data_IF_312775337469
#
_entry.id   IF_312775337469
#
_cell.length_a   1.000
_cell.length_b   1.000
_cell.length_c   1.000
_cell.angle_alpha   90.00
_cell.angle_beta   90.00
_cell.angle_gamma   90.00
#
_symmetry.space_group_name_H-M   'P 1'
#
loop_
_entity.id
_entity.type
_entity.pdbx_description
1 polymer ?
#
# COMPACT_ATOMS: atom_id res chain seq x y z
N UNK A 1 24.19 -8.67 -30.30
CA UNK A 1 23.40 -8.31 -29.66
C UNK A 1 22.12 -8.57 -29.09
N UNK A 2 22.11 -9.34 -27.90
CA UNK A 2 20.21 -10.33 -27.79
C UNK A 2 20.02 -8.14 -26.97
N UNK A 3 18.88 -8.35 -26.97
CA UNK A 3 18.50 -7.25 -26.11
C UNK A 3 18.77 -7.92 -24.84
N UNK A 4 19.13 -7.02 -23.70
CA UNK A 4 18.72 -7.24 -22.32
C UNK A 4 17.42 -7.19 -21.98
N UNK A 5 16.70 -8.40 -21.99
CA UNK A 5 15.46 -8.09 -21.36
C UNK A 5 15.70 -8.31 -19.66
N UNK A 6 15.24 -7.32 -19.26
CA UNK A 6 15.50 -7.39 -17.57
C UNK A 6 14.06 -7.91 -17.25
N UNK A 7 14.42 -9.62 -16.66
CA UNK A 7 13.49 -10.20 -15.77
C UNK A 7 12.84 -9.32 -14.97
N UNK A 8 11.70 -9.46 -15.65
CA UNK A 8 10.39 -8.41 -14.61
C UNK A 8 10.34 -9.41 -13.52
N UNK A 9 10.65 -8.52 -12.63
CA UNK A 9 10.80 -9.56 -11.33
C UNK A 9 9.01 -9.86 -10.98
N UNK A 10 9.00 -11.24 -10.38
CA UNK A 10 7.51 -11.51 -10.19
C UNK A 10 6.70 -10.75 -9.22
N UNK A 11 5.37 -10.02 -9.65
CA UNK A 11 4.55 -9.45 -9.95
C UNK A 11 3.87 -9.84 -8.25
N UNK A 12 3.89 -10.93 -8.04
CA UNK A 12 3.30 -11.64 -6.84
C UNK A 12 4.29 -11.87 -5.94
N UNK A 13 4.08 -10.88 -4.50
CA UNK A 13 4.90 -10.89 -2.92
C UNK A 13 4.32 -11.86 -2.34
N UNK A 14 5.40 -13.27 -2.00
CA UNK A 14 5.02 -13.96 -0.72
C UNK A 14 5.18 -13.07 0.51
N UNK A 15 3.81 -13.00 1.45
CA UNK A 15 4.22 -12.00 2.51
C UNK A 15 4.30 -12.87 3.69
N UNK A 16 4.03 -13.75 4.15
CA UNK A 16 4.18 -14.58 5.23
C UNK A 16 2.94 -15.32 5.49
N UNK A 17 2.35 -15.45 6.93
CA UNK A 17 1.47 -15.97 7.38
C UNK A 17 0.03 -14.79 7.95
N UNK A 18 -1.21 -14.48 7.58
CA UNK A 18 -2.42 -14.03 8.37
C UNK A 18 -2.04 -13.62 9.58
N UNK A 19 -1.71 -14.81 10.35
CA UNK A 19 -1.49 -14.22 11.98
C UNK A 19 -0.79 -13.74 12.18
N UNK A 20 0.48 -13.21 11.29
CA UNK A 20 1.44 -12.12 11.26
C UNK A 20 0.60 -10.92 11.30
N UNK A 21 0.23 -10.77 10.78
CA UNK A 21 -0.85 -9.43 10.53
C UNK A 21 -1.90 -9.15 11.26
N UNK A 22 -2.50 -9.99 12.02
CA UNK A 22 -3.68 -10.57 13.13
C UNK A 22 -3.34 -10.21 13.84
N UNK A 23 -1.65 -10.07 14.26
CA UNK A 23 -1.43 -9.61 15.69
C UNK A 23 -1.22 -8.26 15.67
N UNK A 24 -1.00 -7.48 14.80
CA UNK A 24 -0.37 -6.18 14.49
C UNK A 24 -2.14 -5.28 15.05
N UNK A 25 -1.35 -4.30 16.09
CA UNK A 25 -2.93 -3.37 16.08
C UNK A 25 -3.83 -2.50 15.06
N UNK A 26 -4.80 -2.36 15.21
CA UNK A 26 -5.73 -1.81 14.46
C UNK A 26 -5.20 -0.38 14.01
N UNK A 27 -4.50 0.12 13.22
CA UNK A 27 -4.14 1.21 12.37
C UNK A 27 -2.13 1.07 12.58
N UNK A 28 -2.21 -0.53 12.55
CA UNK A 28 -0.78 -0.25 12.45
C UNK A 28 -0.16 -0.79 11.14
N UNK A 29 1.24 -0.16 10.97
CA UNK A 29 1.61 -0.26 9.26
C UNK A 29 3.48 -0.90 9.35
N UNK A 30 3.25 -2.22 8.71
CA UNK A 30 4.36 -3.08 8.59
C UNK A 30 5.30 -2.35 7.07
N UNK A 31 6.59 -2.34 7.48
CA UNK A 31 7.07 -1.26 6.63
C UNK A 31 7.85 -2.57 5.87
N UNK A 32 7.69 -4.05 5.71
CA UNK A 32 8.89 -4.96 5.46
C UNK A 32 9.10 -4.74 3.87
N UNK A 33 8.13 -4.47 3.10
CA UNK A 33 8.10 -4.38 1.52
C UNK A 33 8.24 -3.30 1.09
N UNK A 34 9.05 -1.85 1.64
CA UNK A 34 9.33 -0.93 1.34
C UNK A 34 10.48 -0.81 0.36
N UNK A 35 11.47 -1.56 0.57
CA UNK A 35 12.97 -1.49 -0.80
C UNK A 35 12.64 -1.54 -2.42
N UNK A 36 11.86 -1.79 -2.89
CA UNK A 36 11.77 -2.11 -4.05
C UNK A 36 10.93 -1.00 -4.94
N UNK A 37 11.87 0.11 -5.79
CA UNK A 37 11.16 0.83 -6.57
C UNK A 37 10.92 0.25 -7.71
N UNK A 38 9.58 0.19 -8.83
CA UNK A 38 8.42 1.30 -8.08
C UNK A 38 7.36 0.72 -7.74
N UNK A 39 7.50 -0.32 -7.60
CA UNK A 39 6.23 -0.90 -6.73
C UNK A 39 6.08 -1.38 -5.43
N UNK A 40 7.25 -1.17 -3.99
CA UNK A 40 6.66 -1.39 -2.92
C UNK A 40 5.78 -0.88 -2.30
N UNK A 41 5.52 -1.58 -1.10
CA UNK A 41 4.34 -0.89 -0.54
C UNK A 41 4.05 -1.99 0.89
N UNK A 42 3.01 -0.97 1.68
CA UNK A 42 2.94 -1.17 3.12
C UNK A 42 1.96 -2.44 3.35
N UNK A 43 2.02 -3.03 4.37
CA UNK A 43 1.32 -3.75 4.84
C UNK A 43 0.16 -2.58 5.81
N UNK A 44 -0.90 -2.48 6.15
CA UNK A 44 -2.11 -1.64 6.84
C UNK A 44 -2.86 -2.67 7.32
N UNK A 45 -2.86 -2.80 8.41
CA UNK A 45 -3.86 -3.46 9.67
C UNK A 45 -4.69 -2.50 9.67
N UNK A 46 -5.98 -2.51 9.15
CA UNK A 46 -7.00 -1.68 9.64
C UNK A 46 -8.34 -2.52 10.56
N UNK A 47 -9.03 -1.92 11.15
CA UNK A 47 -10.17 -2.57 11.98
C UNK A 47 -10.37 -3.84 11.62
N UNK A 48 -11.51 -3.71 10.35
CA UNK A 48 -12.11 -4.76 9.87
C UNK A 48 -11.21 -5.41 8.12
N UNK A 49 -9.91 -5.12 8.21
CA UNK A 49 -9.31 -5.42 7.09
C UNK A 49 -7.91 -5.29 7.04
N UNK A 50 -7.32 -5.94 6.26
CA UNK A 50 -5.82 -5.73 5.91
C UNK A 50 -5.23 -5.27 4.48
N UNK A 51 -5.11 -4.16 4.33
CA UNK A 51 -4.84 -3.39 3.05
C UNK A 51 -3.44 -3.55 2.50
N UNK A 52 -3.11 -3.36 1.53
CA UNK A 52 -1.26 -3.52 0.54
C UNK A 52 -1.48 -1.99 0.27
N UNK A 53 -1.13 -0.83 0.74
CA UNK A 53 -0.70 0.42 -0.04
C UNK A 53 0.44 0.54 -0.62
N UNK A 54 0.37 1.32 -1.91
CA UNK A 54 1.49 1.65 -2.89
C UNK A 54 2.29 2.51 -2.05
N UNK A 55 4.04 2.92 -1.76
CA UNK A 55 4.50 3.48 -1.17
C UNK A 55 4.72 4.61 -2.25
N UNK A 56 4.17 4.63 -3.36
CA UNK A 56 4.21 6.31 -4.48
C UNK A 56 3.16 7.06 -4.07
N UNK A 57 3.74 8.18 -3.80
CA UNK A 57 3.20 9.57 -3.61
C UNK A 57 2.62 9.91 -4.91
N UNK A 58 1.36 10.20 -4.77
CA UNK A 58 0.51 10.74 -6.01
C UNK A 58 0.71 11.76 -6.48
N UNK A 59 1.32 12.74 -5.98
CA UNK A 59 1.91 13.52 -6.48
C UNK A 59 2.77 13.81 -7.82
N UNK A 60 4.57 13.51 -7.31
CA UNK A 60 5.47 12.89 -8.20
C UNK A 60 6.11 12.16 -7.94
N UNK A 61 5.43 10.59 -7.29
CA UNK A 61 6.07 9.39 -6.80
C UNK A 61 7.47 9.09 -6.30
N UNK A 62 7.50 10.58 -5.30
CA UNK A 62 8.43 10.27 -4.28
C UNK A 62 7.77 8.85 -2.80
N UNK A 63 8.68 8.79 -2.59
CA UNK A 63 8.23 7.85 -0.93
C UNK A 63 8.13 8.36 0.18
N UNK A 64 6.80 8.16 0.92
CA UNK A 64 6.57 9.00 2.10
C UNK A 64 7.25 8.26 2.81
N UNK A 65 7.48 8.81 4.11
CA UNK A 65 7.86 7.92 5.69
C UNK A 65 6.63 8.04 6.51
N UNK A 66 6.66 6.71 6.84
CA UNK A 66 5.59 6.66 8.12
C UNK A 66 6.20 7.21 9.32
N UNK A 67 4.99 8.46 9.99
CA UNK A 67 5.43 8.56 11.26
C UNK A 67 4.17 8.22 12.19
N UNK A 68 5.35 7.07 13.08
CA UNK A 68 4.42 6.38 13.89
C UNK A 68 3.60 6.96 14.95
N UNK A 69 4.48 7.61 15.65
CA UNK A 69 4.25 9.18 16.85
C UNK A 69 2.21 9.95 16.00
N UNK A 70 2.86 10.22 15.24
CA UNK A 70 1.48 11.12 14.26
C UNK A 70 0.23 10.60 13.55
N UNK A 71 1.01 8.74 13.39
CA UNK A 71 0.18 8.10 12.53
C UNK A 71 -0.33 8.30 11.57
N UNK A 72 0.41 9.18 10.41
CA UNK A 72 0.10 9.05 9.34
C UNK A 72 1.69 9.75 8.46
N UNK A 73 1.70 9.08 6.88
CA UNK A 73 2.75 9.20 6.14
C UNK A 73 2.45 10.85 5.57
N UNK A 74 3.72 11.19 5.81
CA UNK A 74 4.76 12.42 5.08
C UNK A 74 5.56 12.28 3.88
N UNK A 75 5.32 13.00 2.80
CA UNK A 75 6.39 13.04 1.57
C UNK A 75 7.07 13.98 2.15
N UNK A 76 8.65 13.59 1.98
CA UNK A 76 9.68 14.75 2.15
C UNK A 76 9.45 15.90 1.11
N UNK A 77 9.17 15.27 -0.17
CA UNK A 77 9.87 16.29 -1.30
C UNK A 77 8.48 17.50 -1.03
N UNK A 78 7.45 17.22 -1.02
CA UNK A 78 6.49 18.54 -1.26
C UNK A 78 5.42 18.55 -0.10
N UNK A 79 5.75 18.09 0.90
CA UNK A 79 5.10 18.11 2.23
C UNK A 79 3.01 16.85 2.16
N UNK A 80 2.77 16.44 1.23
CA UNK A 80 1.80 15.43 1.04
C UNK A 80 1.63 14.62 2.51
N UNK A 81 0.62 14.61 3.08
CA UNK A 81 0.16 14.03 4.11
C UNK A 81 -1.23 12.93 3.79
N UNK A 82 -0.58 11.70 4.56
CA UNK A 82 -1.37 10.50 4.04
C UNK A 82 -1.66 9.91 5.39
N UNK A 83 -3.56 9.64 5.41
CA UNK A 83 -3.67 8.95 7.18
C UNK A 83 -3.54 7.45 6.97
N UNK A 84 -3.23 6.74 8.32
CA UNK A 84 -3.02 5.09 7.95
C UNK A 84 -3.61 4.41 7.06
N UNK A 85 -5.20 4.44 6.38
CA UNK A 85 -5.16 4.34 5.91
C UNK A 85 -5.00 4.34 4.08
N UNK A 86 -3.76 5.18 3.48
CA UNK A 86 -3.88 5.87 2.61
C UNK A 86 -4.65 6.98 2.18
N UNK A 87 -5.43 7.48 2.61
CA UNK A 87 -6.05 9.05 2.39
C UNK A 87 -5.50 10.02 2.20
N UNK A 88 -5.41 10.74 1.24
CA UNK A 88 -4.39 11.75 1.59
C UNK A 88 -5.45 12.96 2.07
N UNK A 89 -4.74 13.77 2.67
CA UNK A 89 -5.33 15.03 3.90
C UNK A 89 -4.76 16.63 3.96
N UNK A 90 -3.84 16.28 3.05
CA UNK A 90 -2.52 17.61 2.49
C UNK A 90 -2.13 17.52 1.65
N UNK A 91 -2.21 18.10 0.59
CA UNK A 91 -1.46 18.52 -0.84
C UNK A 91 0.08 18.61 -0.52
N UNK A 92 0.53 18.66 -1.77
CA UNK A 92 -0.22 18.97 -3.20
C UNK A 92 -0.54 17.59 -3.93
N UNK A 93 -0.99 16.38 -3.44
CA UNK A 93 -0.87 15.17 -3.50
C UNK A 93 -2.78 15.37 -3.59
N UNK A 94 -2.81 15.56 -5.02
CA UNK A 94 -4.82 15.75 -5.29
C UNK A 94 -5.49 14.22 -4.91
N UNK A 95 -4.92 12.73 -4.48
CA UNK A 95 -5.88 11.67 -4.68
C UNK A 95 -5.00 10.79 -3.46
N UNK A 96 -5.90 10.09 -2.64
CA UNK A 96 -5.01 8.80 -1.91
C UNK A 96 -4.05 8.20 -2.50
N UNK A 97 -3.40 7.29 -1.52
CA UNK A 97 -2.15 6.51 -1.97
C UNK A 97 -3.12 5.52 -2.82
N UNK A 98 -2.22 4.37 -3.88
CA UNK A 98 -3.08 3.62 -4.55
C UNK A 98 -2.77 2.22 -3.36
N UNK A 99 -3.94 1.40 -3.86
CA UNK A 99 -3.64 0.06 -3.07
C UNK A 99 -3.25 -0.88 -4.15
N UNK A 100 -3.00 -1.99 -3.53
CA UNK A 100 -2.55 -3.04 -4.69
C UNK A 100 -3.68 -4.64 -4.46
N UNK A 101 -3.62 -5.38 -5.38
CA UNK A 101 -4.64 -6.45 -5.25
C UNK A 101 -3.38 -7.16 -3.80
N UNK A 102 -4.53 -8.17 -3.06
CA UNK A 102 -4.43 -8.54 -1.95
C UNK A 102 -5.35 -9.65 -1.67
N UNK A 103 -4.61 -10.91 -1.38
CA UNK A 103 -5.39 -12.65 -1.28
C UNK A 103 -4.36 -13.59 -0.65
N UNK A 104 -5.68 -14.23 0.15
CA UNK A 104 -4.86 -15.44 0.73
C UNK A 104 -4.89 -16.55 -0.12
N UNK A 105 -3.28 -17.02 0.37
CA UNK A 105 -3.38 -18.24 -0.91
C UNK A 105 -2.82 -19.36 0.22
N UNK A 106 -3.98 -20.05 0.93
CA UNK A 106 -3.76 -20.83 2.10
C UNK A 106 -3.92 -19.88 3.43
N UNK A 107 -2.67 -19.93 4.12
CA UNK A 107 -2.56 -19.13 5.50
C UNK A 107 -2.13 -17.75 4.95
N UNK A 108 -1.50 -17.76 3.69
CA UNK A 108 -0.20 -17.18 3.31
C UNK A 108 -0.72 -16.01 2.77
N UNK A 109 -0.64 -14.63 2.72
CA UNK A 109 -0.64 -13.20 2.44
C UNK A 109 0.29 -13.30 0.94
N UNK A 110 -0.79 -13.09 0.07
CA UNK A 110 -0.24 -12.41 -1.39
C UNK A 110 -0.55 -11.26 -1.68
N UNK A 111 1.13 -10.41 -2.05
CA UNK A 111 0.39 -9.25 -2.58
C UNK A 111 0.86 -9.34 -4.15
N UNK A 112 0.14 -9.13 -5.03
CA UNK A 112 -0.13 -8.98 -6.53
C UNK A 112 0.17 -7.38 -6.80
N UNK A 113 1.25 -7.10 -7.36
CA UNK A 113 1.51 -6.04 -7.75
C UNK A 113 1.28 -5.59 -9.03
N UNK A 114 0.97 -6.16 -9.48
CA UNK A 114 0.33 -6.11 -11.23
C UNK A 114 -1.27 -5.31 -11.39
N UNK A 115 -1.59 -5.37 -10.17
CA UNK A 115 -3.73 -4.89 -10.00
C UNK A 115 -3.65 -3.61 -9.29
N UNK A 116 -3.83 -2.80 -9.55
CA UNK A 116 -3.73 -1.71 -8.68
C UNK A 116 -5.15 -1.20 -8.53
N UNK A 117 -5.48 -0.51 -7.42
CA UNK A 117 -6.97 0.12 -7.27
C UNK A 117 -6.41 1.76 -6.72
N UNK A 118 -7.28 2.55 -7.98
CA UNK A 118 -7.12 4.02 -7.47
C UNK A 118 -7.98 4.67 -7.15
N UNK A 119 -8.08 5.05 -5.67
CA UNK A 119 -9.24 6.37 -5.36
C UNK A 119 -9.20 7.80 -5.97
N UNK A 120 -10.15 8.21 -6.73
CA UNK A 120 -9.84 9.43 -7.49
C UNK A 120 -9.76 10.66 -6.14
N UNK A 121 -10.33 10.66 -5.28
CA UNK A 121 -9.96 11.57 -4.15
C UNK A 121 -10.47 11.30 -2.82
N UNK A 122 -10.59 11.88 -1.38
CA UNK A 122 -10.44 11.65 -0.43
C UNK A 122 -11.79 11.10 0.12
N UNK A 123 -12.85 11.89 -0.73
CA UNK A 123 -13.96 11.18 -0.82
C UNK A 123 -14.71 10.15 -2.10
N UNK A 124 -13.55 9.45 -2.52
CA UNK A 124 -14.15 8.67 -3.86
C UNK A 124 -13.19 7.91 -3.71
N UNK A 125 -13.49 7.06 -2.21
CA UNK A 125 -12.57 5.44 -2.32
C UNK A 125 -13.69 4.27 -2.96
N UNK A 126 -14.44 4.70 -3.78
CA UNK A 126 -14.99 3.72 -4.31
C UNK A 126 -14.40 1.95 -4.54
N UNK A 127 -12.63 2.43 -5.29
CA UNK A 127 -12.08 1.50 -6.06
C UNK A 127 -11.53 0.45 -4.73
N UNK A 128 -11.45 1.29 -3.45
CA UNK A 128 -11.07 0.07 -2.31
C UNK A 128 -12.13 -0.65 -1.86
N UNK A 129 -13.27 -0.31 -2.03
CA UNK A 129 -14.08 -1.63 -1.85
C UNK A 129 -14.28 -3.08 -2.67
N UNK A 130 -13.48 -2.87 -3.80
CA UNK A 130 -13.74 -4.20 -4.33
C UNK A 130 -13.34 -5.02 -3.40
N UNK A 131 -13.13 -6.31 -3.20
CA UNK A 131 -12.97 -7.24 -2.53
C UNK A 131 -11.74 -7.69 -2.81
N UNK A 132 -10.89 -7.39 -3.86
CA UNK A 132 -9.70 -7.77 -4.11
C UNK A 132 -8.47 -6.70 -3.69
N UNK A 133 -9.12 -5.35 -2.87
CA UNK A 133 -8.69 -4.69 -2.21
C UNK A 133 -7.89 -4.89 -1.34
N UNK A 134 -8.27 -5.96 -0.27
CA UNK A 134 -8.00 -5.63 1.03
C UNK A 134 -8.67 -7.42 0.99
N UNK A 135 -8.04 -7.87 2.41
CA UNK A 135 -8.64 -9.02 3.50
C UNK A 135 -9.09 -8.92 3.82
N UNK A 136 -10.51 -8.93 4.32
CA UNK A 136 -11.32 -9.14 5.86
C UNK A 136 -10.48 -9.59 6.46
N UNK A 137 -10.86 -9.26 8.42
CA UNK A 137 -10.98 -9.47 9.54
C UNK A 137 -11.55 -9.77 10.57
#
# INVERSE_FOLDING_TARGET
MAPNVLEQEDPKVRCGSLSKYLSMAPGDVNEDYKPVKPSGFWIIREEDRISALSIICTHLGCIPSWLPNDRKFKCPCHGSGFKPNGTNFEGPAPRPLERFKIYLDGDEVIVDRSRKFLAMGPNDTGPWNDPDASIPV
#
